data_IF_594489375144
#
_entry.id   IF_594489375144
#
_cell.length_a   1.000
_cell.length_b   1.000
_cell.length_c   1.000
_cell.angle_alpha   90.00
_cell.angle_beta   90.00
_cell.angle_gamma   90.00
#
_symmetry.space_group_name_H-M   'P 1'
#
loop_
_entity.id
_entity.type
_entity.pdbx_description
1 polymer ?
#
# COMPACT_ATOMS: atom_id res chain seq x y z
N UNK A 1 -21.60 -16.38 59.15
CA UNK A 1 -20.74 -15.99 58.52
C UNK A 1 -19.16 -16.21 58.87
N UNK A 2 -18.96 -17.30 58.50
CA UNK A 2 -17.71 -18.06 58.65
C UNK A 2 -17.60 -19.33 58.17
N UNK A 3 -16.31 -19.85 57.44
CA UNK A 3 -15.60 -20.90 57.62
C UNK A 3 -14.51 -21.06 56.39
N UNK A 4 -13.43 -20.83 56.27
CA UNK A 4 -12.01 -21.31 55.90
C UNK A 4 -12.54 -22.89 55.37
N UNK A 5 -12.28 -23.52 54.44
CA UNK A 5 -11.36 -25.03 54.55
C UNK A 5 -10.15 -25.11 53.48
N UNK A 6 -9.29 -25.16 53.93
CA UNK A 6 -7.96 -26.11 53.47
C UNK A 6 -8.19 -27.09 52.83
N UNK A 7 -7.46 -27.29 51.99
CA UNK A 7 -6.51 -28.68 51.39
C UNK A 7 -5.63 -28.62 50.53
N UNK A 8 -4.37 -28.33 51.08
CA UNK A 8 -3.55 -30.14 51.49
C UNK A 8 -2.45 -29.90 50.47
N UNK A 9 -0.98 -29.57 50.66
CA UNK A 9 -0.14 -29.81 50.19
C UNK A 9 0.63 -31.22 50.22
N UNK A 10 1.08 -31.69 49.16
CA UNK A 10 2.30 -33.12 48.94
C UNK A 10 3.33 -32.23 48.47
N UNK A 11 4.39 -33.13 48.99
CA UNK A 11 5.58 -32.65 48.75
C UNK A 11 6.51 -33.43 47.96
N UNK A 12 7.59 -33.01 47.59
CA UNK A 12 9.04 -33.10 46.91
C UNK A 12 9.21 -33.86 45.44
N UNK A 13 10.56 -33.76 45.27
CA UNK A 13 11.74 -33.37 46.00
C UNK A 13 12.99 -33.06 45.19
N UNK A 14 13.94 -32.16 45.56
CA UNK A 14 15.26 -31.30 45.03
C UNK A 14 15.76 -32.26 44.34
N UNK A 15 16.40 -31.92 43.22
CA UNK A 15 17.59 -32.83 42.42
C UNK A 15 18.31 -31.04 41.77
N UNK A 16 20.10 -31.95 42.10
CA UNK A 16 20.90 -31.06 41.95
C UNK A 16 21.55 -30.62 40.55
N UNK A 17 22.07 -29.30 40.31
CA UNK A 17 22.43 -29.55 39.19
C UNK A 17 24.20 -30.42 38.50
N UNK A 18 23.89 -30.77 37.31
CA UNK A 18 25.05 -30.98 36.99
C UNK A 18 25.81 -30.01 35.80
N UNK A 19 27.08 -29.61 36.25
CA UNK A 19 27.64 -28.44 35.39
C UNK A 19 27.96 -28.56 33.59
N UNK A 20 27.80 -27.47 33.39
CA UNK A 20 27.78 -27.46 31.29
C UNK A 20 29.39 -27.99 31.15
N UNK A 21 29.18 -28.62 29.76
CA UNK A 21 29.96 -29.25 29.13
C UNK A 21 30.03 -28.15 28.02
N UNK A 22 30.55 -26.96 27.70
CA UNK A 22 30.53 -26.53 26.34
C UNK A 22 31.20 -27.52 25.13
N UNK A 23 30.63 -27.86 24.40
CA UNK A 23 30.46 -28.47 22.60
C UNK A 23 30.35 -27.27 22.18
N UNK A 24 31.65 -26.72 21.81
CA UNK A 24 31.49 -25.94 20.71
C UNK A 24 30.70 -25.53 19.15
N UNK A 25 29.93 -25.55 19.12
CA UNK A 25 28.68 -25.36 17.69
C UNK A 25 29.97 -24.70 16.61
N UNK A 26 30.76 -25.95 15.60
CA UNK A 26 31.55 -25.53 14.69
C UNK A 26 30.83 -24.88 13.93
N UNK A 27 31.47 -23.97 12.85
CA UNK A 27 30.81 -23.70 11.37
C UNK A 27 29.75 -22.86 11.08
N UNK A 28 29.51 -21.19 11.07
CA UNK A 28 29.02 -20.42 10.45
C UNK A 28 29.16 -21.17 8.63
N UNK A 29 28.13 -21.78 8.14
CA UNK A 29 28.40 -22.16 6.90
C UNK A 29 27.48 -21.21 6.05
N UNK A 30 28.54 -20.18 5.50
CA UNK A 30 27.87 -19.28 4.48
C UNK A 30 26.53 -20.08 3.46
N UNK A 31 25.67 -19.24 3.91
CA UNK A 31 24.71 -19.70 3.07
C UNK A 31 24.78 -19.45 1.49
N UNK A 32 25.21 -20.65 0.48
CA UNK A 32 25.28 -19.96 -0.66
C UNK A 32 24.07 -19.54 -1.98
N UNK A 33 24.50 -19.23 -2.72
CA UNK A 33 23.45 -18.18 -3.53
C UNK A 33 22.56 -19.45 -3.82
N UNK A 34 22.72 -20.59 -4.30
CA UNK A 34 21.20 -21.75 -4.71
C UNK A 34 20.37 -21.82 -3.57
N UNK A 35 20.61 -21.96 -1.89
CA UNK A 35 19.74 -21.70 -0.82
C UNK A 35 18.98 -20.61 -1.24
N UNK A 36 19.22 -19.44 -1.14
CA UNK A 36 19.17 -18.24 -1.65
C UNK A 36 18.16 -18.20 -2.71
N UNK A 37 18.77 -18.28 -3.70
CA UNK A 37 17.72 -18.88 -5.04
C UNK A 37 16.42 -19.51 -4.90
N UNK A 38 16.53 -20.80 -4.07
CA UNK A 38 15.40 -21.69 -3.59
C UNK A 38 14.65 -21.33 -3.09
N UNK A 39 15.18 -20.82 -1.65
CA UNK A 39 14.13 -19.46 -0.95
C UNK A 39 13.41 -18.37 -1.62
N UNK A 40 13.97 -17.84 -2.44
CA UNK A 40 13.44 -16.57 -3.56
C UNK A 40 12.59 -17.43 -4.55
N UNK A 41 12.84 -18.36 -4.98
CA UNK A 41 12.05 -19.13 -5.76
C UNK A 41 10.25 -19.79 -5.71
N UNK A 42 10.99 -20.57 -4.01
CA UNK A 42 9.70 -21.15 -3.21
C UNK A 42 8.86 -20.20 -2.98
N UNK A 43 9.15 -18.54 -2.45
CA UNK A 43 8.47 -17.68 -1.78
C UNK A 43 8.02 -16.99 -3.54
N UNK A 44 8.73 -16.93 -4.52
CA UNK A 44 7.62 -16.71 -5.71
C UNK A 44 6.86 -17.44 -6.32
N UNK A 45 6.45 -18.46 -5.77
CA UNK A 45 5.91 -19.77 -6.16
C UNK A 45 4.58 -19.50 -5.13
N UNK A 46 4.89 -19.82 -3.95
CA UNK A 46 3.68 -19.56 -2.83
C UNK A 46 3.25 -18.25 -2.67
N UNK A 47 3.71 -17.26 -3.66
CA UNK A 47 3.52 -15.75 -4.41
C UNK A 47 2.64 -15.45 -4.97
N UNK A 48 2.69 -16.56 -6.38
CA UNK A 48 1.83 -16.50 -7.74
C UNK A 48 0.54 -17.23 -7.07
N UNK A 49 0.98 -18.33 -6.22
CA UNK A 49 -0.10 -18.79 -6.17
C UNK A 49 -1.22 -17.73 -4.80
N UNK A 50 -0.56 -17.45 -4.24
CA UNK A 50 -1.51 -16.04 -3.47
C UNK A 50 -2.04 -14.73 -4.31
N UNK A 51 -1.30 -15.12 -5.44
CA UNK A 51 -1.68 -13.80 -6.79
C UNK A 51 -2.75 -13.96 -7.69
N UNK A 52 -2.97 -15.36 -7.87
CA UNK A 52 -3.73 -16.47 -8.12
C UNK A 52 -4.71 -16.18 -7.90
N UNK A 53 -5.41 -16.65 -6.61
CA UNK A 53 -6.66 -16.58 -5.73
C UNK A 53 -6.66 -14.58 -5.38
N UNK A 54 -7.86 -14.47 -6.15
CA UNK A 54 -8.44 -13.31 -5.97
C UNK A 54 -8.60 -12.61 -4.16
N UNK A 55 -8.43 -14.27 -3.66
CA UNK A 55 -8.35 -13.67 -2.00
C UNK A 55 -7.67 -13.01 -1.08
N UNK A 56 -6.73 -12.39 -1.83
CA UNK A 56 -5.36 -12.03 -1.50
C UNK A 56 -5.02 -11.16 -0.02
N UNK A 57 -6.21 -11.40 0.47
CA UNK A 57 -6.15 -10.34 2.33
C UNK A 57 -7.09 -11.09 3.01
N UNK A 58 -6.16 -11.16 4.46
CA UNK A 58 -6.52 -11.86 5.60
C UNK A 58 -8.18 -10.36 5.75
N UNK A 59 -9.51 -11.32 5.83
CA UNK A 59 -10.41 -10.32 6.17
C UNK A 59 -10.32 -9.32 7.22
N UNK A 60 -9.34 -9.91 8.34
CA UNK A 60 -8.99 -9.25 9.81
C UNK A 60 -7.79 -7.82 9.52
N UNK A 61 -7.39 -8.12 8.27
CA UNK A 61 -6.54 -6.95 7.53
C UNK A 61 -7.62 -5.26 6.93
N UNK A 62 -8.69 -6.02 6.46
CA UNK A 62 -9.68 -4.50 5.94
C UNK A 62 -9.85 -3.91 7.25
N UNK A 63 -9.40 -2.67 7.40
CA UNK A 63 -9.91 -2.14 8.87
C UNK A 63 -11.12 -2.17 9.14
N UNK A 64 -11.31 -2.46 10.38
CA UNK A 64 -13.50 -2.28 10.57
C UNK A 64 -14.13 -1.69 10.08
N UNK A 65 -13.42 -0.85 8.75
CA UNK A 65 -15.19 0.15 7.98
C UNK A 65 -15.04 -0.58 6.95
N UNK A 66 -16.47 -0.09 6.23
CA UNK A 66 -16.81 -1.16 5.33
C UNK A 66 -16.22 -0.33 4.38
N UNK A 67 -16.09 -0.32 2.83
CA UNK A 67 -15.73 0.41 1.92
C UNK A 67 -16.67 1.68 1.92
N UNK A 68 -15.83 2.83 1.86
CA UNK A 68 -17.16 4.10 2.11
C UNK A 68 -16.32 5.41 0.54
N UNK A 69 -18.01 6.16 0.34
CA UNK A 69 -17.12 7.46 -0.68
C UNK A 69 -16.94 8.31 0.31
N UNK A 70 -16.34 9.73 0.20
CA UNK A 70 -16.33 10.50 0.49
C UNK A 70 -15.16 10.48 1.99
N UNK A 71 -15.12 11.74 2.71
CA UNK A 71 -14.61 12.13 3.68
C UNK A 71 -14.76 11.05 4.61
N UNK A 72 -13.37 10.31 5.72
CA UNK A 72 -13.88 9.48 6.90
C UNK A 72 -13.84 10.38 8.03
N UNK A 73 -14.87 10.13 8.55
CA UNK A 73 -15.13 10.71 10.06
C UNK A 73 -14.02 10.85 11.12
N UNK A 74 -13.50 12.12 11.57
CA UNK A 74 -12.57 12.08 12.10
C UNK A 74 -11.17 12.49 11.64
N UNK A 75 -11.10 12.09 10.61
CA UNK A 75 -9.87 12.33 9.86
C UNK A 75 -10.22 13.38 8.92
N UNK A 76 -9.50 14.59 9.09
CA UNK A 76 -9.12 15.77 7.92
C UNK A 76 -8.12 16.03 7.46
N UNK A 77 -8.34 16.20 6.41
CA UNK A 77 -7.43 16.48 5.00
C UNK A 77 -6.02 17.06 5.52
N UNK A 78 -5.24 16.23 5.42
CA UNK A 78 -4.03 16.46 6.05
C UNK A 78 -3.39 15.81 7.06
N UNK A 79 -4.28 15.14 7.37
CA UNK A 79 -4.01 14.08 8.45
C UNK A 79 -2.91 13.28 8.15
N UNK A 80 -1.48 12.70 8.55
CA UNK A 80 -0.31 12.16 8.90
C UNK A 80 -0.41 10.60 8.75
N UNK A 81 -0.08 9.64 8.21
CA UNK A 81 0.31 8.32 8.23
C UNK A 81 1.01 7.26 8.37
N UNK A 82 1.71 7.00 9.61
CA UNK A 82 2.82 6.18 9.27
C UNK A 82 3.52 4.97 8.06
N UNK A 83 2.06 4.72 7.97
CA UNK A 83 2.34 3.41 6.99
C UNK A 83 1.10 3.08 6.21
N UNK A 84 0.92 2.63 4.86
CA UNK A 84 0.17 2.12 4.38
C UNK A 84 -1.08 1.15 4.99
N UNK A 85 -0.40 0.44 5.92
CA UNK A 85 -1.12 -0.69 6.73
C UNK A 85 -2.06 0.46 8.05
N UNK A 86 -1.52 1.43 8.31
CA UNK A 86 -2.19 2.49 9.26
C UNK A 86 -3.00 3.09 8.66
N UNK A 87 -3.15 3.55 7.17
CA UNK A 87 -4.30 4.08 6.33
C UNK A 87 -5.30 3.26 6.19
N UNK A 88 -5.07 1.77 6.29
CA UNK A 88 -6.05 0.86 6.20
C UNK A 88 -6.68 0.45 7.07
N UNK A 89 -6.34 0.21 8.18
CA UNK A 89 -6.49 0.83 9.69
C UNK A 89 -7.99 1.79 10.05
N UNK A 90 -7.08 2.76 9.25
CA UNK A 90 -8.23 4.23 9.53
C UNK A 90 -8.93 4.05 8.95
N UNK A 91 -9.19 3.38 7.76
CA UNK A 91 -10.10 3.53 6.46
C UNK A 91 -10.14 4.49 5.30
N UNK A 92 -8.82 5.67 5.37
CA UNK A 92 -8.47 6.14 4.38
C UNK A 92 -8.05 5.62 2.93
N UNK A 93 -7.35 4.72 3.15
CA UNK A 93 -7.26 3.85 1.85
C UNK A 93 -7.21 2.17 2.37
N UNK A 94 -8.00 1.11 2.71
CA UNK A 94 -7.95 0.18 2.59
C UNK A 94 -7.12 -1.06 1.79
N UNK A 95 -6.42 -0.50 1.41
CA UNK A 95 -5.11 -1.43 0.34
C UNK A 95 -4.21 -1.21 1.50
N UNK A 96 -3.66 -2.53 1.46
CA UNK A 96 -1.85 -2.08 2.42
C UNK A 96 -1.05 -2.02 1.17
N UNK A 97 -1.32 -2.85 -0.08
CA UNK A 97 -0.48 -3.00 -1.18
C UNK A 97 -1.00 -2.24 -2.33
N UNK A 98 -2.00 -1.88 -3.19
CA UNK A 98 -2.99 -1.95 -3.88
C UNK A 98 -3.10 -0.13 -4.15
N UNK A 99 -2.63 0.34 -5.29
CA UNK A 99 -2.77 1.67 -5.32
C UNK A 99 -3.87 2.62 -5.52
N UNK A 100 -4.76 1.77 -5.89
CA UNK A 100 -6.53 1.76 -6.07
C UNK A 100 -7.44 1.01 -4.85
N UNK A 101 -8.36 1.64 -4.76
CA UNK A 101 -9.36 1.06 -3.63
C UNK A 101 -10.72 0.70 -4.57
N UNK A 102 -11.49 0.15 -5.18
CA UNK A 102 -12.62 0.64 -5.27
C UNK A 102 -13.35 -0.36 -5.90
N UNK A 103 -14.28 -0.95 -6.57
CA UNK A 103 -15.19 -1.70 -7.67
C UNK A 103 -15.66 -2.13 -8.77
N UNK A 104 -15.94 -2.48 -9.94
CA UNK A 104 -16.07 -2.04 -11.18
C UNK A 104 -17.72 -1.44 -10.99
N UNK A 105 -18.62 -1.97 -9.81
CA UNK A 105 -19.91 -1.75 -9.49
C UNK A 105 -19.68 0.23 -9.45
N UNK A 106 -19.30 0.40 -8.48
CA UNK A 106 -19.65 1.47 -7.47
C UNK A 106 -18.62 2.88 -8.10
N UNK A 107 -17.55 2.27 -8.32
CA UNK A 107 -16.14 2.94 -8.98
C UNK A 107 -15.24 3.17 -7.45
N UNK A 108 -13.94 4.05 -7.53
CA UNK A 108 -12.94 4.11 -7.03
C UNK A 108 -13.47 4.69 -5.78
N UNK A 109 -13.01 4.31 -4.36
CA UNK A 109 -13.53 5.05 -2.98
C UNK A 109 -11.76 5.41 -3.04
N UNK A 110 -10.83 5.30 -2.99
CA UNK A 110 -9.45 5.86 -2.85
C UNK A 110 -8.58 5.47 -3.46
N UNK A 111 -7.62 6.72 -3.89
CA UNK A 111 -6.15 5.96 -3.97
C UNK A 111 -5.06 6.25 -3.24
N UNK A 112 -3.54 5.83 -3.88
CA UNK A 112 -2.71 6.24 -3.07
C UNK A 112 -1.63 6.69 -4.22
N UNK A 113 -1.46 7.93 -4.28
CA UNK A 113 -0.57 8.64 -4.89
C UNK A 113 0.78 8.14 -4.43
N UNK A 114 1.97 7.60 -5.08
CA UNK A 114 3.46 7.34 -4.60
C UNK A 114 3.85 7.20 -5.46
N UNK A 115 5.58 6.94 -5.39
CA UNK A 115 6.59 7.14 -6.15
C UNK A 115 6.67 5.66 -7.29
N UNK A 116 5.37 5.27 -7.49
CA UNK A 116 5.17 3.92 -8.21
C UNK A 116 4.92 3.29 -9.21
N UNK A 117 4.45 4.61 -10.59
CA UNK A 117 4.89 4.77 -12.06
C UNK A 117 5.83 5.72 -12.30
N UNK A 118 5.99 5.61 -13.43
CA UNK A 118 7.59 6.57 -14.01
C UNK A 118 6.24 7.53 -14.91
N UNK A 119 5.34 7.24 -14.87
CA UNK A 119 3.99 8.22 -16.10
C UNK A 119 3.51 9.20 -15.10
N UNK A 120 3.48 9.08 -13.45
CA UNK A 120 2.51 10.19 -12.89
C UNK A 120 3.05 11.55 -12.92
N UNK A 121 2.00 12.72 -13.15
CA UNK A 121 2.14 14.26 -13.03
C UNK A 121 1.37 14.72 -12.25
N UNK A 122 1.94 15.22 -11.06
CA UNK A 122 1.62 15.66 -9.51
C UNK A 122 2.05 17.57 -10.35
N UNK A 123 0.56 17.86 -10.15
CA UNK A 123 0.41 19.66 -10.17
C UNK A 123 -0.40 19.52 -8.68
N UNK A 124 -0.76 18.68 -7.53
CA UNK A 124 -1.41 19.14 -6.54
C UNK A 124 -2.95 19.17 -7.06
N UNK A 125 -3.33 20.47 -7.36
CA UNK A 125 -5.10 20.43 -7.53
C UNK A 125 -5.20 19.30 -8.55
N UNK A 126 -4.82 19.25 -9.24
CA UNK A 126 -4.74 18.70 -10.80
C UNK A 126 -3.63 17.58 -11.07
N UNK A 127 -3.76 16.43 -11.39
CA UNK A 127 -2.86 15.15 -11.46
C UNK A 127 -3.15 14.25 -12.72
N UNK A 128 -2.52 13.64 -13.03
CA UNK A 128 -2.26 12.20 -13.79
C UNK A 128 -1.91 11.10 -13.23
N UNK A 129 -2.61 10.05 -13.02
CA UNK A 129 -2.14 9.53 -12.30
C UNK A 129 -2.65 7.88 -13.39
N UNK A 130 -1.39 7.15 -13.04
CA UNK A 130 -1.16 5.79 -14.05
C UNK A 130 -2.01 4.70 -13.57
N UNK A 131 -2.83 3.97 -14.29
CA UNK A 131 -3.62 2.53 -13.37
C UNK A 131 -2.36 1.43 -13.32
N UNK A 132 -2.77 0.57 -12.99
CA UNK A 132 -2.16 -0.61 -12.24
C UNK A 132 -1.82 -1.95 -13.28
N UNK A 133 -0.97 -2.46 -13.01
CA UNK A 133 -0.47 -3.68 -13.92
C UNK A 133 1.13 -3.55 -15.00
N UNK A 134 0.82 -4.47 -15.80
CA UNK A 134 2.14 -4.01 -16.88
C UNK A 134 3.72 -4.29 -16.17
N UNK A 135 4.15 -3.72 -14.81
CA UNK A 135 4.94 -3.68 -13.98
C UNK A 135 5.70 -5.13 -13.90
N UNK A 136 6.81 -5.09 -14.10
CA UNK A 136 8.08 -6.22 -13.71
C UNK A 136 7.71 -6.30 -11.83
N UNK A 137 7.50 -7.50 -11.63
CA UNK A 137 7.28 -7.32 -10.14
C UNK A 137 7.60 -6.77 -9.13
N UNK A 138 6.45 -6.43 -8.77
CA UNK A 138 7.12 -4.58 -7.56
C UNK A 138 7.74 -5.30 -6.48
N UNK A 139 8.30 -6.69 -6.41
CA UNK A 139 9.11 -6.64 -4.70
C UNK A 139 10.88 -7.06 -5.75
N UNK A 140 11.00 -7.27 -7.07
CA UNK A 140 12.20 -7.01 -7.71
C UNK A 140 13.13 -5.57 -7.30
N UNK A 141 12.12 -4.50 -7.02
CA UNK A 141 12.60 -3.05 -6.65
C UNK A 141 12.54 -2.44 -7.92
N UNK A 142 12.69 -3.24 -9.26
CA UNK A 142 12.58 -2.90 -10.72
C UNK A 142 10.96 -2.18 -10.74
N UNK A 143 10.86 -0.84 -11.15
CA UNK A 143 9.02 -0.34 -11.26
C UNK A 143 8.75 0.22 -12.87
N UNK A 144 9.81 -0.78 -13.54
CA UNK A 144 9.55 -0.55 -14.66
C UNK A 144 8.56 -1.31 -15.88
N UNK A 145 7.56 -0.62 -16.62
CA UNK A 145 6.62 -1.54 -17.09
C UNK A 145 7.40 -2.50 -18.37
N UNK A 146 6.71 -3.33 -18.32
CA UNK A 146 7.32 -4.73 -19.43
C UNK A 146 6.30 -5.23 -20.23
N UNK A 147 4.56 -4.61 -19.62
CA UNK A 147 3.68 -5.22 -20.39
C UNK A 147 2.42 -4.08 -20.34
N UNK A 148 1.50 -3.84 -21.27
CA UNK A 148 0.84 -2.64 -21.88
C UNK A 148 -0.35 -3.83 -20.30
N UNK A 149 -1.14 -2.16 -19.84
CA UNK A 149 -2.51 -2.37 -18.96
C UNK A 149 -3.22 -2.29 -19.85
N UNK A 150 -4.89 -2.58 -19.26
CA UNK A 150 -6.12 -2.97 -19.84
C UNK A 150 -7.00 -2.30 -19.09
N UNK A 151 -7.84 -1.30 -19.20
CA UNK A 151 -8.95 -1.17 -18.66
C UNK A 151 -9.94 -2.58 -18.11
N UNK A 152 -10.18 -3.61 -18.84
CA UNK A 152 -10.37 -4.79 -18.07
C UNK A 152 -9.85 -5.36 -16.64
N UNK A 153 -8.56 -5.29 -16.41
CA UNK A 153 -7.87 -5.07 -14.75
C UNK A 153 -9.22 -4.28 -13.42
N UNK A 154 -9.82 -5.52 -12.99
CA UNK A 154 -10.94 -4.60 -11.89
C UNK A 154 -10.48 -3.78 -11.21
N UNK A 155 -9.35 -3.09 -11.15
CA UNK A 155 -8.80 -1.90 -10.31
C UNK A 155 -9.12 -0.47 -11.56
N UNK A 156 -8.22 -0.81 -12.47
CA UNK A 156 -8.42 0.10 -13.35
C UNK A 156 -10.05 0.90 -13.76
N UNK A 157 -10.65 -0.45 -13.79
CA UNK A 157 -12.01 -0.23 -14.42
C UNK A 157 -12.62 0.67 -13.13
N UNK A 158 -12.46 0.16 -11.95
CA UNK A 158 -12.91 1.22 -10.99
C UNK A 158 -12.65 2.43 -10.81
N UNK A 159 -11.76 3.25 -11.19
CA UNK A 159 -11.42 4.06 -11.95
C UNK A 159 -11.82 4.98 -12.88
N UNK A 160 -12.04 4.05 -13.74
CA UNK A 160 -12.69 3.89 -15.03
C UNK A 160 -14.59 4.46 -14.98
N UNK A 161 -14.87 3.43 -14.04
CA UNK A 161 -16.28 3.82 -13.58
C UNK A 161 -16.54 5.29 -12.91
N UNK A 162 -15.69 5.55 -12.30
CA UNK A 162 -15.35 6.94 -11.33
C UNK A 162 -15.21 7.69 -12.72
N UNK A 163 -15.26 7.73 -13.63
CA UNK A 163 -15.07 8.88 -14.63
C UNK A 163 -16.83 9.00 -15.11
N UNK A 164 -17.98 8.30 -14.80
CA UNK A 164 -19.48 8.38 -14.91
C UNK A 164 -19.77 8.35 -13.84
N UNK A 165 -19.83 7.75 -12.42
CA UNK A 165 -19.76 8.17 -11.43
C UNK A 165 -20.42 9.52 -10.60
N UNK A 166 -18.60 10.46 -11.22
CA UNK A 166 -18.38 11.41 -10.59
C UNK A 166 -18.33 11.39 -9.75
N UNK A 167 -18.54 10.52 -8.45
CA UNK A 167 -18.07 9.86 -6.71
C UNK A 167 -16.84 10.53 -6.40
N UNK A 168 -16.63 11.47 -5.36
CA UNK A 168 -15.44 11.43 -4.61
C UNK A 168 -14.49 11.14 -4.35
N UNK A 169 -13.56 11.13 -4.76
CA UNK A 169 -11.60 9.88 -4.80
C UNK A 169 -11.37 10.18 -3.63
N UNK A 170 -11.07 9.75 -2.62
CA UNK A 170 -9.71 9.99 -1.29
C UNK A 170 -8.46 9.65 -1.83
N UNK A 171 -7.27 10.91 -2.04
CA UNK A 171 -6.26 10.90 -2.38
C UNK A 171 -5.05 11.08 -0.94
N UNK A 172 -5.05 9.85 -1.00
CA UNK A 172 -3.52 9.44 -0.32
C UNK A 172 -2.25 9.47 -0.81
N UNK A 173 -1.13 10.89 -0.92
CA UNK A 173 0.02 10.57 -1.24
C UNK A 173 1.15 10.50 -0.35
N UNK A 174 1.94 9.37 -0.43
CA UNK A 174 3.05 8.79 -0.21
C UNK A 174 4.41 9.56 -0.55
N UNK A 175 5.52 9.35 -0.29
CA UNK A 175 7.12 9.79 -0.63
C UNK A 175 6.98 9.50 -1.88
N UNK A 176 7.20 11.17 -2.70
CA UNK A 176 7.90 10.61 -4.34
C UNK A 176 8.91 11.99 -4.37
N UNK A 177 9.74 11.26 -4.84
CA UNK A 177 10.84 12.44 -5.22
C UNK A 177 10.77 12.96 -6.14
N UNK A 178 9.79 12.86 -6.96
CA UNK A 178 9.05 13.62 -8.47
C UNK A 178 8.27 14.70 -8.30
N UNK A 179 7.70 14.51 -6.73
CA UNK A 179 6.38 15.83 -6.89
C UNK A 179 7.15 16.34 -5.53
N UNK A 180 6.98 17.76 -5.55
CA UNK A 180 6.91 18.79 -4.60
C UNK A 180 5.62 18.76 -3.90
N UNK A 181 4.09 17.83 -4.24
CA UNK A 181 2.69 18.30 -3.18
C UNK A 181 3.16 16.98 -2.37
N UNK A 182 4.10 15.77 -2.52
CA UNK A 182 4.65 14.34 -1.84
C UNK A 182 5.12 14.82 -0.78
N UNK A 183 4.59 14.22 0.36
CA UNK A 183 5.37 14.66 1.63
C UNK A 183 7.17 13.65 1.45
N UNK A 184 7.95 14.53 2.48
CA UNK A 184 9.49 13.92 2.19
C UNK A 184 9.01 12.58 2.97
N UNK A 185 8.34 12.15 3.85
CA UNK A 185 8.49 10.87 4.67
C UNK A 185 7.15 10.69 5.12
N UNK A 186 6.47 9.19 5.34
CA UNK A 186 5.09 9.11 5.69
C UNK A 186 3.77 9.25 4.38
N UNK A 187 2.66 9.08 4.66
CA UNK A 187 1.79 9.28 3.82
C UNK A 187 0.59 10.15 4.22
N UNK A 188 -0.02 10.94 3.40
CA UNK A 188 -0.79 11.78 4.14
C UNK A 188 -2.14 12.44 3.00
N UNK A 189 -3.18 12.16 3.78
CA UNK A 189 -4.52 12.12 3.02
C UNK A 189 -4.71 13.78 2.55
N UNK A 190 -4.66 13.67 1.34
CA UNK A 190 -4.95 15.08 0.62
C UNK A 190 -6.24 15.30 -0.04
N UNK A 191 -7.32 15.09 0.53
CA UNK A 191 -8.81 15.02 0.34
C UNK A 191 -9.33 14.46 -1.06
N UNK A 192 -10.45 15.36 -1.10
CA UNK A 192 -10.94 14.31 -2.41
C UNK A 192 -10.97 14.97 -3.65
N UNK A 193 -10.91 14.02 -4.48
CA UNK A 193 -10.81 14.57 -6.36
C UNK A 193 -11.86 13.62 -6.95
N UNK A 194 -12.49 14.41 -8.07
CA UNK A 194 -13.05 13.87 -8.88
C UNK A 194 -12.18 12.94 -9.83
N UNK A 195 -12.76 11.94 -11.23
CA UNK A 195 -11.63 11.96 -11.90
C UNK A 195 -12.88 12.33 -13.40
N UNK A 196 -11.71 13.01 -14.11
CA UNK A 196 -11.96 13.54 -15.08
C UNK A 196 -12.52 12.36 -15.88
N UNK A 197 -11.22 11.90 -16.85
CA UNK A 197 -11.02 11.33 -17.95
C UNK A 197 -10.31 10.34 -17.56
N UNK A 198 -10.64 9.44 -18.53
CA UNK A 198 -9.37 7.79 -18.13
C UNK A 198 -9.57 7.64 -20.22
N UNK A 199 -8.28 7.56 -20.27
CA UNK A 199 -7.72 6.75 -21.74
C UNK A 199 -7.05 6.42 -21.55
N UNK A 200 -6.31 5.07 -22.64
CA UNK A 200 -4.67 4.73 -22.85
C UNK A 200 -4.24 5.45 -23.38
N UNK A 201 -2.84 5.60 -23.06
CA UNK A 201 -1.75 6.26 -23.64
C UNK A 201 -0.57 5.35 -24.03
N UNK A 202 0.56 5.87 -24.64
CA UNK A 202 1.78 5.12 -24.40
C UNK A 202 2.82 5.76 -23.37
N UNK A 203 2.82 4.86 -22.44
CA UNK A 203 4.12 5.05 -21.46
C UNK A 203 5.20 5.30 -21.65
N UNK A 204 6.19 6.05 -20.72
CA UNK A 204 7.12 6.31 -21.02
C UNK A 204 8.48 4.87 -21.16
N UNK A 205 8.07 3.94 -21.34
CA UNK A 205 8.54 2.84 -21.42
C UNK A 205 7.99 1.61 -22.75
N UNK A 206 7.10 2.93 -23.62
CA UNK A 206 6.41 2.20 -24.48
C UNK A 206 5.61 1.07 -24.62
N UNK A 207 5.08 0.98 -23.52
CA UNK A 207 3.59 0.12 -22.98
C UNK A 207 2.73 0.78 -23.16
N UNK A 208 1.60 0.27 -23.39
CA UNK A 208 0.35 0.75 -23.17
C UNK A 208 -0.36 0.90 -22.14
N UNK A 209 -0.42 2.62 -21.24
CA UNK A 209 -0.74 2.76 -19.61
C UNK A 209 -2.13 3.16 -19.71
N UNK A 210 -3.17 2.82 -18.58
CA UNK A 210 -3.97 3.70 -18.31
C UNK A 210 -3.56 5.17 -17.59
N UNK A 211 -4.40 6.21 -18.20
CA UNK A 211 -4.29 7.43 -17.71
C UNK A 211 -5.29 7.77 -17.11
N UNK A 212 -5.34 8.47 -15.74
CA UNK A 212 -6.59 9.38 -15.23
C UNK A 212 -6.68 10.56 -14.83
N UNK A 213 -7.17 11.63 -15.49
CA UNK A 213 -6.99 13.11 -14.85
C UNK A 213 -8.01 13.15 -13.62
N UNK A 214 -7.24 13.65 -12.65
CA UNK A 214 -7.99 13.94 -11.41
C UNK A 214 -8.13 15.35 -10.94
N UNK A 215 -8.91 15.98 -10.67
CA UNK A 215 -9.14 17.63 -10.25
C UNK A 215 -9.68 17.48 -8.73
N UNK A 216 -9.42 18.01 -7.73
CA UNK A 216 -9.90 18.26 -6.73
C UNK A 216 -10.96 18.96 -6.38
N UNK A 217 -11.80 18.56 -5.73
CA UNK A 217 -12.80 19.13 -5.20
C UNK A 217 -13.02 20.44 -4.43
N UNK A 218 -13.00 22.01 -4.37
CA UNK A 218 -13.06 22.98 -3.99
C UNK A 218 -13.11 22.88 -2.65
N UNK A 219 -13.51 24.00 -1.59
CA UNK A 219 -13.86 23.91 0.02
C UNK A 219 -12.60 23.52 0.66
N UNK A 220 -11.77 22.60 0.12
CA UNK A 220 -10.38 21.73 1.26
C UNK A 220 -9.33 23.13 1.21
N UNK A 221 -8.94 22.37 2.47
CA UNK A 221 -7.08 23.02 2.69
C UNK A 221 -6.48 22.66 1.62
N UNK A 222 -5.00 23.80 1.31
CA UNK A 222 -5.01 23.93 0.08
C UNK A 222 -3.96 22.69 0.30
N UNK A 223 -3.43 22.04 -0.52
CA UNK A 223 -2.31 20.76 -0.90
C UNK A 223 -1.10 21.63 -0.58
N UNK A 224 -0.04 20.55 0.78
CA UNK A 224 1.08 21.18 1.28
C UNK A 224 2.02 21.41 -0.01
N UNK A 225 2.82 22.12 -0.42
CA UNK A 225 4.41 21.67 -1.37
C UNK A 225 5.53 21.34 -0.20
N UNK A 226 5.76 20.90 -0.47
CA UNK A 226 7.15 19.95 -0.10
C UNK A 226 8.09 21.82 -0.28
N UNK A 227 8.79 22.26 0.72
CA UNK A 227 9.94 23.19 0.77
C UNK A 227 10.93 22.35 0.31
N UNK A 228 11.70 21.60 0.49
CA UNK A 228 12.93 20.80 0.16
C UNK A 228 13.11 19.87 -1.28
N UNK A 229 11.82 20.29 -2.27
CA UNK A 229 11.61 19.69 -3.37
C UNK A 229 12.90 20.40 -4.28
N UNK A 230 12.91 21.62 -4.15
CA UNK A 230 13.63 22.53 -5.37
C UNK A 230 15.48 22.14 -4.74
N UNK A 231 15.76 22.02 -3.58
CA UNK A 231 16.92 21.64 -2.79
C UNK A 231 17.59 20.50 -3.60
N UNK A 232 17.22 19.48 -4.01
CA UNK A 232 17.09 17.67 -4.19
C UNK A 232 17.75 17.87 -5.71
N UNK A 233 17.47 18.94 -6.65
CA UNK A 233 17.60 19.04 -7.88
C UNK A 233 19.06 19.61 -7.95
N UNK A 234 19.65 20.31 -6.99
CA UNK A 234 20.79 21.13 -7.16
C UNK A 234 21.77 20.36 -7.06
N UNK A 235 21.89 19.22 -6.76
CA UNK A 235 23.37 17.92 -6.30
C UNK A 235 23.44 17.21 -7.09
#
# INVERSE_FOLDING_TARGET
MTRLRYHKAIRAPYHVRPRMRNCGIPGSFPLTAITTIIRVKMAERFRKQLMGNTELYDPNMMGDQLPQFGPIKGIEVGAIFESRAECARKGVHPRNVAGIAGTQRDGAYSICLSSGYEDDKDDGDFFVYTGTGGQQDSFSGSKKQVADQTFEHKDNYALLKSVETKRPVRVVRGPNPNSKYAPVQYYRYDGLYIVEKAYLDKGKSQFTVCKYELRRLPGQRPVPINPDFNTRKRK
#
